data_IF_102780602524
#
_entry.id   IF_102780602524
#
_cell.length_a   1.000
_cell.length_b   1.000
_cell.length_c   1.000
_cell.angle_alpha   90.00
_cell.angle_beta   90.00
_cell.angle_gamma   90.00
#
_symmetry.space_group_name_H-M   'P 1'
#
loop_
_entity.id
_entity.type
_entity.pdbx_description
1 polymer ?
#
# COMPACT_ATOMS: atom_id res chain seq x y z
N UNK A 1 -41.99 13.95 -10.54
CA UNK A 1 -40.94 13.23 -11.60
C UNK A 1 -41.89 11.68 -11.77
N UNK A 2 -42.10 11.29 -12.95
CA UNK A 2 -42.28 9.82 -13.09
C UNK A 2 -41.54 8.96 -12.76
N UNK A 3 -41.98 7.88 -11.69
CA UNK A 3 -40.96 6.99 -10.92
C UNK A 3 -40.42 5.97 -12.12
N UNK A 4 -40.27 5.91 -13.71
CA UNK A 4 -39.98 5.53 -14.33
C UNK A 4 -39.07 6.48 -14.86
N UNK A 5 -38.64 7.48 -14.89
CA UNK A 5 -37.48 8.51 -15.36
C UNK A 5 -36.75 8.72 -13.87
N UNK A 6 -37.20 8.41 -12.99
CA UNK A 6 -36.06 8.69 -11.75
C UNK A 6 -35.37 7.00 -11.96
N UNK A 7 -36.24 6.03 -12.08
CA UNK A 7 -35.34 4.63 -11.96
C UNK A 7 -34.86 4.61 -13.15
N UNK A 8 -34.81 4.89 -14.19
CA UNK A 8 -33.80 5.15 -15.52
C UNK A 8 -32.83 5.37 -14.56
N UNK A 9 -32.45 7.10 -14.77
CA UNK A 9 -31.67 8.18 -14.18
C UNK A 9 -30.69 7.11 -13.27
N UNK A 10 -31.70 7.30 -11.89
CA UNK A 10 -30.35 5.93 -10.92
C UNK A 10 -29.64 4.63 -11.93
N UNK A 11 -30.23 4.17 -12.67
CA UNK A 11 -29.96 2.72 -13.11
C UNK A 11 -28.30 3.33 -14.26
N UNK A 12 -28.63 4.33 -14.90
CA UNK A 12 -27.38 4.88 -15.55
C UNK A 12 -26.27 5.56 -15.11
N UNK A 13 -26.87 6.21 -13.89
CA UNK A 13 -25.54 6.59 -13.09
C UNK A 13 -24.45 5.35 -12.81
N UNK A 14 -25.66 4.43 -11.61
CA UNK A 14 -24.79 3.33 -11.25
C UNK A 14 -24.26 2.46 -12.14
N UNK A 15 -24.64 2.50 -13.33
CA UNK A 15 -23.77 1.83 -14.90
C UNK A 15 -22.20 2.60 -15.32
N UNK A 16 -22.65 3.98 -15.21
CA UNK A 16 -21.67 4.87 -15.47
C UNK A 16 -21.18 4.87 -13.97
N UNK A 17 -21.00 4.88 -12.71
CA UNK A 17 -20.40 4.38 -11.82
C UNK A 17 -19.08 3.26 -12.05
N UNK A 18 -19.80 2.00 -12.46
CA UNK A 18 -18.89 0.92 -12.49
C UNK A 18 -18.42 1.26 -13.71
N UNK A 19 -18.58 1.52 -14.57
CA UNK A 19 -17.97 1.57 -15.75
C UNK A 19 -16.18 2.32 -15.02
N UNK A 20 -16.62 3.67 -14.44
CA UNK A 20 -15.57 4.35 -13.84
C UNK A 20 -14.65 3.54 -12.63
N UNK A 21 -15.33 2.71 -11.80
CA UNK A 21 -14.50 2.17 -10.90
C UNK A 21 -13.78 0.97 -11.85
N UNK A 22 -14.06 0.13 -12.50
CA UNK A 22 -13.63 -0.68 -13.58
C UNK A 22 -12.58 0.08 -14.32
N UNK A 23 -12.90 1.02 -14.74
CA UNK A 23 -11.55 2.21 -15.33
C UNK A 23 -10.79 1.88 -14.77
N UNK A 24 -11.00 2.69 -13.32
CA UNK A 24 -9.76 3.11 -12.22
C UNK A 24 -9.18 2.03 -11.05
N UNK A 25 -10.02 0.88 -11.45
CA UNK A 25 -9.35 -0.37 -10.84
C UNK A 25 -8.42 -0.97 -11.60
N UNK A 26 -8.64 -0.81 -13.03
CA UNK A 26 -7.39 -1.21 -14.49
C UNK A 26 -6.38 -0.67 -14.38
N UNK A 27 -6.19 0.43 -13.79
CA UNK A 27 -5.05 2.00 -13.82
C UNK A 27 -4.83 1.47 -12.66
N UNK A 28 -5.26 1.43 -11.07
CA UNK A 28 -4.68 0.92 -9.79
C UNK A 28 -4.00 -0.51 -10.38
N UNK A 29 -4.42 -1.59 -11.07
CA UNK A 29 -3.66 -2.66 -10.79
C UNK A 29 -2.76 -2.01 -12.06
N UNK A 30 -2.64 -1.69 -12.83
CA UNK A 30 -1.85 -1.14 -13.60
C UNK A 30 -0.39 -1.10 -13.31
N UNK A 31 -0.69 0.45 -12.28
CA UNK A 31 0.32 1.40 -11.36
C UNK A 31 0.78 -0.04 -10.52
N UNK A 32 0.09 -1.07 -9.40
CA UNK A 32 0.80 -1.59 -8.52
C UNK A 32 1.69 -2.99 -9.89
N UNK A 33 1.39 -3.30 -10.76
CA UNK A 33 2.04 -3.87 -11.60
C UNK A 33 3.88 -2.83 -12.02
N UNK A 34 3.64 -2.03 -12.26
CA UNK A 34 4.41 -1.01 -12.56
C UNK A 34 5.66 -1.08 -11.41
N UNK A 35 5.50 -0.37 -10.36
CA UNK A 35 5.98 -0.71 -9.02
C UNK A 35 6.20 -1.50 -8.53
N UNK A 36 5.50 -2.92 -8.37
CA UNK A 36 6.40 -4.03 -7.82
C UNK A 36 7.21 -4.46 -8.63
N UNK A 37 7.59 -4.36 -10.30
CA UNK A 37 8.23 -4.84 -11.11
C UNK A 37 9.24 -3.97 -11.19
N UNK A 38 9.70 -2.67 -10.66
CA UNK A 38 10.82 -1.49 -10.28
C UNK A 38 11.25 -2.17 -9.10
N UNK A 39 10.26 -2.02 -7.93
CA UNK A 39 11.24 -2.41 -7.13
C UNK A 39 11.88 -3.91 -7.08
N UNK A 40 11.24 -5.06 -7.52
CA UNK A 40 11.85 -6.03 -7.75
C UNK A 40 13.39 -5.95 -8.89
N UNK A 41 13.13 -5.23 -9.85
CA UNK A 41 14.68 -5.12 -10.23
C UNK A 41 15.58 -4.39 -10.02
N UNK A 42 14.66 -3.34 -9.35
CA UNK A 42 16.21 -2.18 -8.87
C UNK A 42 16.92 -3.08 -7.30
N UNK A 43 16.23 -3.97 -6.65
CA UNK A 43 16.50 -4.27 -5.72
C UNK A 43 17.36 -5.78 -5.68
N UNK A 44 16.74 -6.88 -6.52
CA UNK A 44 17.73 -7.63 -7.34
C UNK A 44 19.03 -7.49 -7.72
N UNK A 45 18.82 -6.51 -8.91
CA UNK A 45 20.39 -5.69 -8.97
C UNK A 45 21.50 -5.54 -8.42
N UNK A 46 20.94 -5.28 -7.24
CA UNK A 46 21.94 -4.87 -5.68
C UNK A 46 22.72 -6.18 -5.50
N UNK A 47 22.18 -7.60 -5.61
CA UNK A 47 23.02 -8.72 -5.26
C UNK A 47 22.67 -8.74 -3.68
N UNK A 48 21.99 -8.48 -2.96
CA UNK A 48 21.98 -8.52 -1.41
C UNK A 48 21.19 -10.19 -1.57
N UNK A 49 22.32 -10.65 -0.88
CA UNK A 49 21.60 -12.21 -0.08
C UNK A 49 21.92 -12.28 1.05
N UNK A 50 20.51 -12.64 1.95
CA UNK A 50 19.91 -12.75 3.04
C UNK A 50 21.14 -14.27 4.75
N UNK A 51 22.03 -13.77 5.16
CA UNK A 51 22.43 -14.37 5.41
C UNK A 51 22.13 -15.64 5.93
N UNK A 52 22.03 -16.96 5.56
CA UNK A 52 21.69 -18.56 5.89
C UNK A 52 21.19 -18.34 7.06
N UNK A 53 19.91 -19.29 7.00
CA UNK A 53 18.87 -19.25 8.51
C UNK A 53 19.42 -19.88 9.51
N UNK A 54 19.40 -19.68 10.77
CA UNK A 54 19.97 -19.94 11.95
C UNK A 54 21.47 -19.90 11.77
N UNK A 55 22.12 -19.06 10.89
CA UNK A 55 23.67 -18.62 10.61
C UNK A 55 24.00 -17.75 11.69
N UNK A 56 25.28 -17.73 12.09
CA UNK A 56 26.23 -16.83 13.40
C UNK A 56 25.68 -15.11 13.44
N UNK A 57 25.98 -14.83 11.87
CA UNK A 57 25.18 -13.31 11.87
C UNK A 57 23.95 -13.23 12.32
N UNK A 58 22.87 -14.40 12.24
CA UNK A 58 21.72 -13.89 12.50
C UNK A 58 21.33 -14.22 14.36
N UNK A 59 22.09 -15.44 15.08
CA UNK A 59 21.98 -15.89 16.30
C UNK A 59 22.78 -14.71 17.70
N UNK A 60 23.45 -13.69 16.68
CA UNK A 60 24.01 -12.41 17.68
C UNK A 60 22.83 -11.68 17.63
N UNK A 61 21.60 -11.66 16.67
CA UNK A 61 20.91 -10.25 16.90
C UNK A 61 19.57 -10.92 17.91
N UNK A 62 19.00 -9.76 18.55
CA UNK A 62 17.92 -10.22 19.45
C UNK A 62 16.28 -10.75 18.76
N UNK A 63 16.18 -11.46 19.71
CA UNK A 63 15.53 -12.95 19.17
C UNK A 63 14.57 -12.41 18.20
N UNK A 64 13.39 -11.39 18.17
CA UNK A 64 13.01 -10.74 17.43
C UNK A 64 13.52 -10.38 16.14
N UNK A 65 14.31 -9.73 15.90
CA UNK A 65 14.84 -9.61 15.01
C UNK A 65 15.39 -10.56 14.46
N UNK A 66 16.21 -11.46 14.95
CA UNK A 66 17.00 -13.24 14.26
C UNK A 66 15.26 -13.98 14.06
N UNK A 67 14.49 -13.59 14.63
CA UNK A 67 13.24 -14.19 14.02
C UNK A 67 12.49 -13.93 12.50
N UNK A 68 12.78 -12.18 12.32
CA UNK A 68 12.37 -12.08 11.19
C UNK A 68 13.27 -12.10 10.46
N UNK A 69 14.17 -12.20 10.51
CA UNK A 69 15.52 -12.21 9.39
C UNK A 69 15.95 -13.79 9.02
N UNK A 70 15.09 -15.00 9.71
CA UNK A 70 15.25 -16.61 9.23
C UNK A 70 14.25 -16.20 8.51
N UNK A 71 12.80 -15.37 8.45
CA UNK A 71 12.13 -15.74 7.50
C UNK A 71 12.45 -15.71 5.54
N UNK A 72 13.29 -14.57 5.96
CA UNK A 72 14.28 -14.94 4.37
C UNK A 72 15.50 -15.36 4.20
N UNK A 73 16.02 -16.43 5.16
CA UNK A 73 17.43 -16.82 4.90
C UNK A 73 17.86 -17.35 3.82
N UNK A 74 18.83 -16.88 3.44
CA UNK A 74 19.49 -17.54 1.76
C UNK A 74 18.73 -16.96 0.74
N UNK A 75 17.68 -16.24 1.15
CA UNK A 75 17.38 -15.41 -0.49
C UNK A 75 17.96 -14.09 -0.82
N UNK A 76 18.02 -14.12 -2.17
CA UNK A 76 18.10 -12.73 -2.79
C UNK A 76 17.39 -12.09 -2.39
N UNK A 77 17.50 -10.76 -1.88
CA UNK A 77 16.42 -9.47 -1.40
C UNK A 77 16.29 -8.82 -3.26
N UNK A 78 14.69 -9.23 -2.91
CA UNK A 78 13.72 -8.91 -4.63
C UNK A 78 12.73 -8.03 -4.38
N UNK A 79 12.16 -8.15 -3.04
CA UNK A 79 10.75 -7.21 -2.22
C UNK A 79 10.84 -6.14 -1.14
N UNK A 80 10.07 -5.14 -1.41
CA UNK A 80 10.05 -4.15 -0.16
C UNK A 80 9.95 -5.25 1.36
N UNK A 81 9.24 -5.78 1.33
CA UNK A 81 9.42 -6.20 3.08
C UNK A 81 10.72 -6.95 2.64
N UNK A 82 10.96 -8.09 2.19
CA UNK A 82 12.54 -8.14 2.33
C UNK A 82 13.53 -6.76 2.80
N UNK A 83 13.48 -5.81 2.03
CA UNK A 83 14.05 -4.93 2.14
C UNK A 83 13.50 -3.70 3.75
N UNK A 84 12.87 -3.96 3.86
CA UNK A 84 12.34 -3.38 5.15
C UNK A 84 12.70 -4.09 6.40
N UNK A 85 12.69 -5.89 6.53
CA UNK A 85 12.88 -6.73 7.43
C UNK A 85 14.56 -6.91 7.21
N UNK A 86 15.72 -6.40 6.29
CA UNK A 86 17.23 -6.48 6.48
C UNK A 86 16.96 -5.03 6.82
N UNK A 87 16.78 -3.76 6.42
CA UNK A 87 16.90 -2.61 7.07
C UNK A 87 16.82 -2.62 8.50
N UNK A 88 15.57 -2.88 9.37
CA UNK A 88 15.55 -2.72 10.68
C UNK A 88 15.85 -3.54 11.59
N UNK A 89 15.67 -5.03 11.28
CA UNK A 89 16.28 -6.17 11.68
C UNK A 89 17.31 -6.64 11.67
N UNK A 90 18.04 -6.11 10.86
CA UNK A 90 19.37 -6.25 10.64
C UNK A 90 20.77 -5.27 10.16
N UNK A 91 20.34 -4.43 9.70
CA UNK A 91 21.23 -2.81 9.53
C UNK A 91 21.20 -2.23 10.93
N UNK A 92 19.91 -2.17 11.68
CA UNK A 92 19.54 -0.96 12.41
C UNK A 92 20.39 -1.45 13.34
N UNK A 93 20.45 -3.17 13.89
CA UNK A 93 20.84 -3.81 14.74
C UNK A 93 22.16 -3.47 14.80
N UNK A 94 23.21 -3.61 14.04
CA UNK A 94 24.36 -3.22 14.16
C UNK A 94 24.96 -1.95 14.17
N UNK A 95 24.11 -1.06 13.72
CA UNK A 95 24.84 0.61 13.73
C UNK A 95 24.44 1.27 15.20
N UNK A 96 23.19 0.37 15.68
CA UNK A 96 22.83 0.61 17.49
C UNK A 96 24.58 0.17 17.98
N UNK A 97 24.71 -1.26 17.88
CA UNK A 97 25.99 -1.89 18.93
C UNK A 97 27.45 -1.04 18.02
N UNK A 98 27.09 -0.52 16.86
CA UNK A 98 28.83 -0.31 16.03
C UNK A 98 28.70 1.86 16.67
N UNK A 99 27.46 2.09 16.95
CA UNK A 99 27.85 3.29 17.45
C UNK A 99 27.18 3.80 18.82
N UNK A 100 27.39 2.49 19.58
CA UNK A 100 26.96 2.01 21.11
C UNK A 100 25.94 2.47 21.96
N UNK A 101 24.74 2.44 20.97
CA UNK A 101 23.16 3.84 21.06
C UNK A 101 23.63 4.78 20.58
N UNK A 102 23.97 5.57 20.34
CA UNK A 102 24.54 6.66 19.52
C UNK A 102 24.40 6.95 18.30
N UNK A 103 23.41 8.08 17.84
CA UNK A 103 22.79 8.23 16.35
C UNK A 103 23.91 8.80 15.27
N UNK A 104 24.00 8.90 14.31
CA UNK A 104 24.91 9.71 13.33
C UNK A 104 25.37 11.26 13.79
N UNK A 105 24.23 11.77 14.19
CA UNK A 105 24.50 13.15 14.23
C UNK A 105 24.84 13.40 15.64
N UNK A 106 24.48 12.33 16.86
CA UNK A 106 25.56 12.87 18.06
C UNK A 106 26.84 12.22 17.86
N UNK A 107 27.22 11.69 17.13
CA UNK A 107 28.77 10.58 16.66
C UNK A 107 29.19 12.12 15.62
N UNK A 108 28.92 12.23 15.15
CA UNK A 108 29.80 13.24 14.16
C UNK A 108 29.83 14.97 14.67
N UNK A 109 28.57 15.22 15.82
CA UNK A 109 29.47 16.28 16.40
C UNK A 109 30.54 15.77 17.54
N UNK A 110 30.81 15.32 17.66
CA UNK A 110 31.70 14.41 18.94
C UNK A 110 32.93 14.65 17.90
N UNK A 111 32.99 13.91 17.00
CA UNK A 111 34.00 13.60 15.80
C UNK A 111 34.54 15.49 15.59
N UNK A 112 33.44 16.30 14.82
CA UNK A 112 33.87 17.44 14.56
C UNK A 112 34.41 18.20 15.81
N UNK A 113 34.34 17.83 17.30
CA UNK A 113 35.02 18.48 18.35
C UNK A 113 36.40 18.09 18.13
N UNK A 114 36.57 16.46 17.74
CA UNK A 114 37.71 15.91 18.43
C UNK A 114 38.40 15.34 16.96
N UNK A 115 39.12 16.44 16.03
CA UNK A 115 39.44 16.35 14.72
C UNK A 115 40.56 15.69 14.34
N UNK A 116 41.25 15.36 15.44
CA UNK A 116 42.35 14.35 15.48
C UNK A 116 42.02 12.82 15.51
N UNK A 117 41.33 12.49 16.25
CA UNK A 117 40.54 10.71 16.26
C UNK A 117 39.67 10.43 15.42
N UNK A 118 40.84 10.09 14.47
CA UNK A 118 40.58 9.15 13.19
C UNK A 118 40.31 8.29 13.42
N UNK A 119 40.09 7.40 14.45
CA UNK A 119 38.93 6.28 15.19
C UNK A 119 37.39 7.02 14.79
N UNK A 120 36.99 7.90 15.44
CA UNK A 120 36.02 8.08 15.46
C UNK A 120 35.18 8.79 14.61
N UNK A 121 36.35 9.49 13.44
CA UNK A 121 35.79 9.73 12.13
C UNK A 121 35.68 8.47 11.23
N UNK A 122 36.23 7.30 11.41
CA UNK A 122 36.05 6.22 10.66
C UNK A 122 34.32 5.46 11.00
N UNK A 123 34.55 5.55 12.44
CA UNK A 123 33.19 5.37 12.95
C UNK A 123 31.48 6.08 12.25
N UNK A 124 32.02 7.50 12.57
CA UNK A 124 30.68 8.15 12.07
C UNK A 124 30.68 7.74 10.44
N UNK A 125 31.78 7.64 9.50
CA UNK A 125 31.70 7.07 8.11
C UNK A 125 30.74 5.74 7.96
N UNK A 126 31.52 4.72 8.84
CA UNK A 126 30.46 3.87 8.71
C UNK A 126 29.18 3.84 9.31
N UNK A 127 28.93 4.47 10.66
CA UNK A 127 27.87 4.16 10.86
C UNK A 127 26.70 5.57 9.57
N UNK A 128 27.23 6.35 8.90
CA UNK A 128 26.49 7.44 7.60
C UNK A 128 26.30 6.29 6.42
N UNK A 129 27.02 5.58 6.22
CA UNK A 129 27.03 4.74 5.13
C UNK A 129 25.95 3.48 5.31
N UNK A 130 25.92 2.89 6.45
CA UNK A 130 24.91 1.85 7.11
C UNK A 130 23.89 2.90 7.24
N UNK A 131 23.66 4.01 7.34
CA UNK A 131 22.09 4.71 7.55
C UNK A 131 21.52 5.00 6.09
N UNK A 132 22.75 5.24 5.57
CA UNK A 132 21.97 5.61 3.58
C UNK A 132 21.60 4.28 3.70
N UNK A 133 22.66 3.28 3.26
CA UNK A 133 21.87 1.88 3.04
C UNK A 133 20.32 1.84 3.36
N UNK A 134 20.12 1.88 4.63
CA UNK A 134 19.17 1.84 6.02
C UNK A 134 17.93 2.43 4.96
N UNK A 135 18.35 3.52 4.93
CA UNK A 135 17.51 4.71 4.14
C UNK A 135 16.73 4.56 2.70
N UNK A 136 17.79 4.16 1.62
CA UNK A 136 17.59 3.22 0.90
C UNK A 136 16.46 2.33 0.68
N UNK A 137 16.85 1.35 1.37
CA UNK A 137 16.12 -0.03 1.45
C UNK A 137 14.67 0.39 2.01
N UNK A 138 14.41 1.19 3.07
CA UNK A 138 13.23 2.04 3.44
C UNK A 138 12.27 2.94 2.27
N UNK A 139 13.39 3.41 1.88
CA UNK A 139 12.53 4.31 0.36
C UNK A 139 12.08 2.89 -0.66
N UNK A 140 12.76 1.91 -1.16
CA UNK A 140 12.64 0.65 -1.70
C UNK A 140 10.91 0.27 -1.02
N UNK A 141 10.69 -0.13 0.26
CA UNK A 141 9.79 -0.47 0.90
C UNK A 141 8.73 0.45 0.95
N UNK A 142 8.78 1.59 1.16
CA UNK A 142 7.67 2.73 0.71
C UNK A 142 7.41 2.50 -0.39
N UNK A 143 7.76 2.60 -1.37
CA UNK A 143 7.03 2.46 -2.88
C UNK A 143 6.54 0.73 -2.89
N UNK A 144 7.26 -0.23 -2.21
CA UNK A 144 6.32 -1.18 -2.38
C UNK A 144 5.05 -0.80 -1.88
N UNK A 145 5.29 -0.36 -0.97
CA UNK A 145 3.78 -0.54 0.18
C UNK A 145 2.69 0.39 -0.77
N UNK A 146 3.18 1.56 -1.44
CA UNK A 146 2.59 1.96 -2.06
C UNK A 146 1.84 1.34 -3.67
N UNK A 147 2.89 0.55 -3.54
CA UNK A 147 2.03 -0.92 -4.87
C UNK A 147 0.89 -1.68 -4.23
N UNK A 148 1.40 -2.28 -2.70
CA UNK A 148 0.40 -2.75 -2.20
C UNK A 148 -1.31 -2.13 -1.73
N UNK A 149 -1.14 -0.84 -1.75
CA UNK A 149 -2.11 -0.06 -1.16
C UNK A 149 -3.16 0.14 -2.48
N UNK A 150 -2.42 0.30 -3.51
CA UNK A 150 -2.95 0.64 -5.30
C UNK A 150 -3.62 -1.46 -5.72
N UNK A 151 -3.04 -1.77 -5.29
CA UNK A 151 -3.66 -3.54 -5.59
C UNK A 151 -5.19 -3.99 -4.71
N UNK A 152 -4.73 -3.49 -3.50
CA UNK A 152 -6.22 -3.71 -2.60
C UNK A 152 -7.05 -2.45 -3.10
N UNK A 153 -6.59 -1.32 -3.40
CA UNK A 153 -7.82 -0.24 -3.91
C UNK A 153 -8.25 -0.69 -5.16
N UNK A 154 -7.84 -1.46 -5.82
CA UNK A 154 -7.89 -2.16 -7.24
C UNK A 154 -9.15 -3.20 -6.84
N UNK A 155 -9.15 -4.26 -5.85
CA UNK A 155 -9.67 -4.97 -5.69
C UNK A 155 -11.07 -4.84 -5.18
N UNK A 156 -11.32 -3.50 -4.47
CA UNK A 156 -12.08 -2.59 -4.06
C UNK A 156 -12.95 -2.19 -4.88
N UNK A 157 -12.15 -1.21 -5.76
CA UNK A 157 -12.62 -0.97 -6.83
C UNK A 157 -13.62 -1.67 -7.74
N UNK A 158 -12.76 -3.51 -8.59
CA UNK A 158 -13.70 -4.22 -9.14
C UNK A 158 -14.60 -4.66 -8.44
N UNK A 159 -14.73 -5.12 -6.90
CA UNK A 159 -15.94 -5.20 -6.03
C UNK A 159 -16.86 -4.67 -6.25
N UNK A 160 -16.64 -3.20 -6.25
CA UNK A 160 -17.82 -2.32 -6.29
C UNK A 160 -18.40 -1.97 -7.71
N UNK A 161 -17.97 -2.09 -8.69
CA UNK A 161 -18.01 -2.40 -10.14
C UNK A 161 -18.75 -3.29 -10.39
N UNK A 162 -18.76 -4.48 -9.76
CA UNK A 162 -19.38 -5.48 -9.76
C UNK A 162 -20.86 -5.55 -9.21
N UNK A 163 -21.10 -4.87 -7.93
CA UNK A 163 -22.03 -4.27 -7.13
C UNK A 163 -22.79 -3.46 -8.17
N UNK A 164 -22.62 -2.43 -8.69
CA UNK A 164 -23.07 -1.59 -9.58
C UNK A 164 -23.35 -1.73 -10.50
N UNK A 165 -22.90 -2.83 -11.45
CA UNK A 165 -23.17 -3.54 -12.64
C UNK A 165 -24.62 -4.83 -12.04
N UNK A 166 -24.73 -5.22 -11.08
CA UNK A 166 -25.80 -5.91 -10.69
C UNK A 166 -26.96 -5.12 -10.43
N UNK A 167 -26.86 -3.96 -9.80
CA UNK A 167 -27.96 -3.32 -9.24
C UNK A 167 -28.23 -2.71 -10.32
N UNK A 168 -27.65 -2.25 -11.31
CA UNK A 168 -27.63 -1.31 -12.71
C UNK A 168 -28.77 -2.76 -13.25
N UNK A 169 -28.23 -3.78 -13.92
CA UNK A 169 -29.25 -4.87 -13.97
C UNK A 169 -30.64 -4.88 -13.63
N UNK A 170 -30.54 -5.27 -12.38
CA UNK A 170 -31.83 -5.04 -11.64
C UNK A 170 -32.81 -3.92 -11.63
N UNK A 171 -31.95 -2.89 -11.84
CA UNK A 171 -32.83 -2.00 -12.15
C UNK A 171 -33.41 -1.64 -13.49
N UNK A 172 -32.69 -2.16 -14.71
CA UNK A 172 -33.18 -2.59 -16.03
C UNK A 172 -34.17 -3.36 -15.91
N UNK A 173 -34.05 -4.50 -14.91
CA UNK A 173 -35.12 -5.50 -15.58
C UNK A 173 -36.43 -5.01 -14.31
N UNK A 174 -36.47 -3.78 -13.53
CA UNK A 174 -37.23 -3.34 -13.16
C UNK A 174 -38.06 -2.55 -13.65
N UNK A 175 -37.22 -1.46 -14.91
CA UNK A 175 -37.98 -0.67 -15.72
C UNK A 175 -38.79 -1.17 -16.54
N UNK A 176 -38.37 -2.78 -17.22
CA UNK A 176 -39.24 -3.32 -18.12
C UNK A 176 -40.75 -3.60 -17.79
N UNK A 177 -40.78 -3.96 -16.55
CA UNK A 177 -41.82 -4.48 -15.35
C UNK A 177 -42.70 -3.08 -15.23
N UNK A 178 -42.48 -2.11 -14.78
CA UNK A 178 -42.96 -0.95 -14.46
C UNK A 178 -43.86 -0.32 -15.49
N UNK A 179 -45.10 0.32 -15.06
CA UNK A 179 -46.16 1.38 -16.11
C UNK A 179 -45.75 2.14 -16.68
N UNK A 180 -46.08 3.10 -17.16
CA UNK A 180 -45.23 4.21 -17.44
C UNK A 180 -45.92 5.35 -16.73
N UNK A 181 -47.59 5.06 -16.17
CA UNK A 181 -47.78 5.92 -15.08
C UNK A 181 -47.61 6.26 -13.73
N UNK A 182 -46.78 5.89 -13.35
CA UNK A 182 -46.63 5.64 -11.71
C UNK A 182 -45.79 6.62 -11.52
N UNK A 183 -46.51 7.69 -10.61
CA UNK A 183 -46.12 8.62 -9.79
C UNK A 183 -45.17 8.51 -8.43
N UNK A 184 -44.14 9.00 -8.40
CA UNK A 184 -43.24 9.25 -7.02
C UNK A 184 -43.82 9.60 -6.04
N UNK A 185 -44.56 10.91 -6.44
CA UNK A 185 -44.94 11.99 -5.73
C UNK A 185 -46.35 12.63 -6.10
N UNK A 186 -47.21 11.39 -6.01
CA UNK A 186 -48.92 12.02 -5.87
C UNK A 186 -49.21 12.17 -4.79
N UNK A 187 -49.55 13.54 -4.81
CA UNK A 187 -50.48 14.04 -3.33
C UNK A 187 -51.61 13.54 -3.72
N UNK A 188 -52.21 12.48 -2.47
CA UNK A 188 -53.51 11.61 -2.62
C UNK A 188 -54.21 12.90 -2.57
N UNK A 189 -55.33 12.58 -3.75
CA UNK A 189 -56.84 13.32 -4.05
C UNK A 189 -57.42 13.89 -2.38
N UNK A 190 -57.50 14.81 -2.33
CA UNK A 190 -57.90 14.86 -0.89
C UNK A 190 -59.76 15.08 -1.23
N UNK A 191 -59.89 14.15 -0.51
CA UNK A 191 -61.56 13.68 -0.72
C UNK A 191 -62.04 14.98 -0.35
N UNK A 192 -62.45 15.88 -0.76
CA UNK A 192 -63.50 16.93 -0.14
C UNK A 192 -65.14 16.17 -0.25
N UNK A 193 -65.67 16.10 0.72
CA UNK A 193 -66.74 15.36 1.07
C UNK A 193 -67.73 16.51 0.58
N UNK A 194 -68.39 15.43 -0.10
CA UNK A 194 -70.08 16.64 -0.33
C UNK A 194 -70.60 16.30 0.96
N UNK A 195 -70.75 17.02 1.76
CA UNK A 195 -72.18 17.00 2.75
C UNK A 195 -73.08 17.87 1.85
N UNK A 196 -73.94 17.17 1.36
CA UNK A 196 -75.67 17.55 1.14
C UNK A 196 -76.69 17.22 1.99
#
# INVERSE_FOLDING_TARGET
>A
MRRRTFDALATMAGLVLAIVLAIGGGMLLWGHSVISNDVHTQLAAQKIVFPPANSAPIKELPAADAAAMNQYGGQLMTSGAQAEAYANHFIAVHLVKIGGGQTYSQLSAKSLAQPKNTALAQQVQTIFRGETLRGLLLNAYGWWQMGQIMLISAFVAFGSAVVFLVLSGLGFWHLRRTTPQSEIFSKAPIKVGANA
#
